data_IF_145989061517
#
_entry.id   IF_145989061517
#
_cell.length_a   1.000
_cell.length_b   1.000
_cell.length_c   1.000
_cell.angle_alpha   90.00
_cell.angle_beta   90.00
_cell.angle_gamma   90.00
#
_symmetry.space_group_name_H-M   'P 1'
#
loop_
_entity.id
_entity.type
_entity.pdbx_description
1 polymer ?
#
# COMPACT_ATOMS: atom_id res chain seq x y z
N UNK A 1 -13.62 12.02 13.06
CA UNK A 1 -12.81 12.85 12.66
C UNK A 1 -13.77 12.82 11.10
N UNK A 2 -13.02 13.19 9.81
CA UNK A 2 -13.91 12.40 8.30
C UNK A 2 -12.39 11.13 8.32
N UNK A 3 -12.49 10.45 7.52
CA UNK A 3 -11.65 9.65 6.62
C UNK A 3 -10.58 10.77 6.49
N UNK A 4 -9.34 10.64 5.96
CA UNK A 4 -7.73 10.97 5.66
C UNK A 4 -7.66 10.24 4.33
N UNK A 5 -6.59 11.04 3.69
CA UNK A 5 -6.03 10.18 2.71
C UNK A 5 -5.14 10.23 3.16
N UNK A 6 -4.04 9.63 2.45
CA UNK A 6 -2.82 8.83 2.46
C UNK A 6 -1.66 10.26 2.35
N UNK A 7 -2.14 11.26 1.60
CA UNK A 7 -0.42 11.76 1.38
C UNK A 7 -0.52 13.05 2.50
N UNK A 8 -0.93 13.46 3.31
CA UNK A 8 -0.59 14.20 4.26
C UNK A 8 0.03 13.27 5.41
N UNK A 9 -0.07 11.63 5.49
CA UNK A 9 0.22 10.89 6.46
C UNK A 9 1.41 10.83 6.21
N UNK A 10 1.73 10.22 4.53
CA UNK A 10 3.11 10.30 3.95
C UNK A 10 4.19 10.84 4.37
N UNK A 11 3.15 12.33 4.28
CA UNK A 11 4.60 13.50 4.23
C UNK A 11 5.33 13.93 5.95
N UNK A 12 4.40 13.32 6.93
CA UNK A 12 4.68 13.49 8.05
C UNK A 12 5.57 12.18 8.61
N UNK A 13 5.11 11.20 8.08
CA UNK A 13 5.60 9.78 8.33
C UNK A 13 7.37 9.81 7.37
N UNK A 14 7.36 10.59 6.64
CA UNK A 14 8.87 11.02 5.80
C UNK A 14 9.58 11.84 6.73
N UNK A 15 9.05 13.11 7.29
CA UNK A 15 9.60 13.98 7.83
C UNK A 15 9.70 13.55 9.29
N UNK A 16 8.96 13.06 10.17
CA UNK A 16 9.28 12.17 11.42
C UNK A 16 10.06 11.13 11.11
N UNK A 17 9.85 10.66 9.85
CA UNK A 17 11.46 9.20 10.33
C UNK A 17 10.57 7.70 10.76
N UNK A 18 9.35 7.74 10.51
CA UNK A 18 8.33 6.41 10.58
C UNK A 18 7.74 5.61 9.46
N UNK A 19 7.31 4.83 9.44
CA UNK A 19 6.33 3.96 8.50
C UNK A 19 4.75 4.09 9.04
N UNK A 20 4.30 4.10 8.03
CA UNK A 20 2.38 3.81 8.55
C UNK A 20 2.18 2.72 7.91
N UNK A 21 1.41 1.68 8.96
CA UNK A 21 1.26 0.53 9.03
C UNK A 21 0.17 0.66 8.09
N UNK A 22 0.02 -0.69 6.96
CA UNK A 22 -1.31 -0.77 6.23
C UNK A 22 -1.89 -1.87 6.30
N UNK A 23 -3.16 -2.38 7.06
CA UNK A 23 -3.69 -3.31 7.41
C UNK A 23 -4.87 -4.22 6.64
N UNK A 24 -4.81 -4.98 5.85
CA UNK A 24 -5.93 -5.71 5.63
C UNK A 24 -7.56 -6.08 6.71
N UNK A 25 -8.70 -5.73 6.26
CA UNK A 25 -9.79 -5.73 7.28
C UNK A 25 -10.65 -6.32 5.98
N UNK A 26 -11.52 -7.48 6.65
CA UNK A 26 -12.95 -8.10 6.05
C UNK A 26 -13.58 -7.95 6.88
N UNK A 27 -13.37 -8.02 8.56
CA UNK A 27 -14.73 -8.08 9.60
C UNK A 27 -14.61 -7.01 10.84
N UNK A 28 -15.53 -7.14 11.19
CA UNK A 28 -15.52 -6.11 12.57
C UNK A 28 -14.64 -6.46 13.53
N UNK A 29 -14.23 -7.64 13.71
CA UNK A 29 -13.12 -8.19 15.20
C UNK A 29 -11.82 -7.54 14.62
N UNK A 30 -11.68 -7.78 13.36
CA UNK A 30 -10.19 -7.13 12.88
C UNK A 30 -10.13 -5.72 12.58
N UNK A 31 -10.82 -5.07 12.33
CA UNK A 31 -11.01 -3.43 12.61
C UNK A 31 -10.56 -3.30 13.60
N UNK A 32 -11.81 -3.77 15.03
CA UNK A 32 -11.83 -3.23 16.13
C UNK A 32 -9.98 -3.72 17.18
N UNK A 33 -9.01 -4.67 16.67
CA UNK A 33 -8.22 -4.95 16.83
C UNK A 33 -7.21 -4.14 16.73
N UNK A 34 -7.10 -3.84 15.46
CA UNK A 34 -6.21 -2.92 14.57
C UNK A 34 -6.43 -1.65 15.44
N UNK A 35 -7.53 -1.41 15.38
CA UNK A 35 -8.14 0.41 15.58
C UNK A 35 -7.32 0.33 17.00
N UNK A 36 -7.71 -0.56 17.85
CA UNK A 36 -7.20 -0.68 19.63
C UNK A 36 -5.87 -0.15 19.25
N UNK A 37 -5.22 -1.33 18.89
CA UNK A 37 -3.81 -1.19 18.67
C UNK A 37 -2.99 0.31 18.49
N UNK A 38 -3.82 1.15 17.33
CA UNK A 38 -3.48 2.06 16.39
C UNK A 38 -3.96 3.09 18.24
N UNK A 39 -5.01 3.28 18.56
CA UNK A 39 -5.38 4.25 20.04
C UNK A 39 -4.07 3.97 20.93
N UNK A 40 -3.79 2.84 21.58
CA UNK A 40 -2.65 2.96 22.50
C UNK A 40 -0.73 2.85 21.73
N UNK A 41 -1.03 3.33 20.58
CA UNK A 41 0.17 3.89 20.32
C UNK A 41 0.18 5.48 19.14
N UNK A 42 -1.48 5.37 19.67
CA UNK A 42 -1.05 6.87 19.02
C UNK A 42 -1.06 7.17 17.51
N UNK A 43 -1.24 6.19 16.54
CA UNK A 43 -0.91 6.03 15.39
C UNK A 43 -1.70 5.90 14.19
N UNK A 44 -1.22 6.62 13.14
CA UNK A 44 -2.37 6.55 12.21
C UNK A 44 -2.17 5.48 11.27
N UNK A 45 -3.41 5.50 10.59
CA UNK A 45 -3.70 3.79 10.26
C UNK A 45 -3.73 3.87 8.99
N UNK A 46 -3.79 2.77 7.71
CA UNK A 46 -4.42 2.77 6.55
C UNK A 46 -5.04 1.23 7.12
N UNK A 47 -6.63 1.42 6.62
CA UNK A 47 -7.09 -0.15 6.52
C UNK A 47 -7.40 0.00 5.43
N UNK A 48 -6.96 -1.43 5.14
CA UNK A 48 -7.30 -1.67 3.27
C UNK A 48 -7.67 -2.94 2.80
N UNK A 49 -8.65 -2.75 1.92
CA UNK A 49 -9.41 -3.78 1.70
C UNK A 49 -9.46 -4.24 0.34
N UNK A 50 -9.42 -5.57 0.32
CA UNK A 50 -9.10 -6.32 -1.07
C UNK A 50 -10.33 -6.49 -1.80
N UNK A 51 -10.47 -6.81 -2.84
CA UNK A 51 -11.74 -7.12 -4.05
C UNK A 51 -12.36 -8.47 -3.19
N UNK A 52 -11.29 -9.04 -2.48
CA UNK A 52 -12.26 -10.89 -2.27
C UNK A 52 -12.61 -9.97 -0.57
N UNK A 53 -12.16 -9.11 -0.40
CA UNK A 53 -12.44 -8.44 0.88
C UNK A 53 -14.05 -8.14 1.02
N UNK A 54 -13.80 -6.82 -0.29
CA UNK A 54 -15.14 -6.59 -0.71
C UNK A 54 -16.30 -7.50 -1.15
N UNK A 55 -16.07 -8.26 -1.93
CA UNK A 55 -16.83 -9.35 -1.99
C UNK A 55 -17.34 -10.08 -1.08
N UNK A 56 -16.59 -10.63 -0.16
CA UNK A 56 -17.27 -10.79 1.06
C UNK A 56 -17.89 -10.23 2.27
N UNK A 57 -17.40 -9.01 2.54
CA UNK A 57 -18.47 -8.14 4.00
C UNK A 57 -18.97 -7.47 3.02
N UNK A 58 -19.47 -6.94 1.44
CA UNK A 58 -20.15 -6.35 1.61
C UNK A 58 -19.55 -4.75 1.48
N UNK A 59 -19.19 -4.19 0.20
CA UNK A 59 -18.69 -2.70 0.47
C UNK A 59 -19.23 -1.68 1.03
N UNK A 60 -20.74 -1.75 1.43
CA UNK A 60 -21.04 -0.59 2.23
C UNK A 60 -21.10 -1.16 3.86
N UNK A 61 -20.70 -2.20 4.06
CA UNK A 61 -20.72 -2.85 5.37
C UNK A 61 -19.12 -2.07 6.37
N UNK A 62 -18.50 -2.42 5.13
CA UNK A 62 -16.69 -2.23 5.41
C UNK A 62 -16.66 -0.83 5.68
N UNK A 63 -16.95 0.17 4.92
CA UNK A 63 -17.08 1.52 4.63
C UNK A 63 -17.90 1.96 6.50
N UNK A 64 -19.03 1.16 6.93
CA UNK A 64 -19.86 1.72 7.91
C UNK A 64 -18.76 1.43 8.84
N UNK A 65 -18.48 0.80 8.68
CA UNK A 65 -17.08 -0.20 10.00
C UNK A 65 -15.72 0.83 10.09
N UNK A 66 -15.39 1.05 8.73
CA UNK A 66 -14.48 1.65 9.46
C UNK A 66 -15.29 3.43 9.73
N UNK A 67 -16.09 3.81 9.40
CA UNK A 67 -16.22 5.10 9.59
C UNK A 67 -16.95 5.17 11.25
N UNK A 68 -17.33 4.22 12.05
CA UNK A 68 -17.38 4.17 13.47
C UNK A 68 -15.98 3.73 13.25
N UNK A 69 -15.02 3.39 13.07
CA UNK A 69 -13.58 3.19 14.04
C UNK A 69 -13.04 4.37 13.68
N UNK A 70 -13.43 5.13 13.13
CA UNK A 70 -12.64 6.78 12.98
C UNK A 70 -13.44 7.65 14.13
N UNK A 71 -14.54 7.21 14.06
CA UNK A 71 -15.45 7.97 15.09
C UNK A 71 -14.64 7.84 16.33
N UNK A 72 -14.83 6.34 17.20
CA UNK A 72 -14.46 5.68 18.02
C UNK A 72 -13.41 5.86 18.45
N UNK A 73 -12.31 6.11 17.59
CA UNK A 73 -10.79 6.24 17.86
C UNK A 73 -10.35 7.55 17.59
N UNK A 74 -10.61 8.49 16.88
CA UNK A 74 -10.30 10.01 16.68
C UNK A 74 -8.94 9.70 15.86
N UNK A 75 -8.57 8.46 15.00
CA UNK A 75 -7.21 9.01 14.51
C UNK A 75 -7.59 9.17 13.03
N UNK A 76 -6.49 9.45 12.43
CA UNK A 76 -6.09 9.49 11.05
C UNK A 76 -6.41 8.39 11.06
N UNK A 77 -7.36 7.70 9.84
CA UNK A 77 -7.59 6.56 8.96
C UNK A 77 -7.73 6.81 7.82
N UNK A 78 -7.08 6.17 6.82
CA UNK A 78 -7.44 5.99 5.50
C UNK A 78 -7.81 4.86 4.96
N UNK A 79 -8.81 4.84 4.67
CA UNK A 79 -9.85 3.79 3.99
C UNK A 79 -9.55 3.38 2.56
N UNK A 80 -8.23 2.46 2.21
CA UNK A 80 -7.60 1.95 0.94
C UNK A 80 -8.05 0.91 0.09
N UNK A 81 -8.29 1.05 -0.78
CA UNK A 81 -8.37 -0.12 -1.82
C UNK A 81 -7.07 -1.08 -2.06
N UNK A 82 -6.81 -2.07 -2.22
CA UNK A 82 -5.54 -3.21 -2.08
C UNK A 82 -5.63 -4.22 -3.18
N UNK A 83 -4.62 -3.76 -3.86
CA UNK A 83 -4.72 -4.69 -5.10
C UNK A 83 -5.65 -4.47 -6.37
N UNK A 84 -6.23 -3.13 -6.92
CA UNK A 84 -7.55 -3.02 -7.83
C UNK A 84 -6.55 -3.10 -9.10
N UNK A 85 -7.70 -4.48 -9.33
CA UNK A 85 -6.75 -5.03 -10.94
C UNK A 85 -7.75 -4.50 -12.36
N UNK A 86 -8.18 -3.50 -12.14
CA UNK A 86 -8.88 -2.50 -13.39
C UNK A 86 -9.27 -1.11 -12.88
N UNK A 87 -9.36 -0.42 -13.67
CA UNK A 87 -9.47 1.05 -14.20
C UNK A 87 -11.42 1.14 -13.12
N UNK A 88 -11.88 0.30 -13.85
CA UNK A 88 -13.55 -0.26 -12.87
C UNK A 88 -13.69 -0.62 -11.43
N UNK A 89 -12.79 -0.90 -11.17
CA UNK A 89 -12.41 -1.73 -9.65
C UNK A 89 -12.11 -0.19 -8.83
N UNK A 90 -10.70 0.19 -9.02
CA UNK A 90 -10.41 1.76 -8.43
C UNK A 90 -11.56 2.47 -8.71
N UNK A 91 -12.12 3.00 -9.59
CA UNK A 91 -13.11 3.91 -9.64
C UNK A 91 -14.30 3.27 -9.35
N UNK A 92 -14.89 2.30 -8.79
CA UNK A 92 -15.96 1.79 -8.02
C UNK A 92 -15.66 1.95 -6.56
N UNK A 93 -14.31 2.32 -5.79
CA UNK A 93 -14.18 1.93 -4.97
C UNK A 93 -14.24 3.15 -4.16
N UNK A 94 -13.61 4.52 -5.38
CA UNK A 94 -13.60 5.51 -5.44
C UNK A 94 -15.20 6.34 -4.67
N UNK A 95 -16.42 6.00 -5.64
CA UNK A 95 -17.28 6.48 -5.65
C UNK A 95 -18.23 5.71 -4.30
N UNK A 96 -17.45 4.31 -3.68
CA UNK A 96 -17.50 3.88 -2.63
C UNK A 96 -17.41 4.61 -1.51
N UNK A 97 -16.42 6.04 -1.58
CA UNK A 97 -15.96 6.85 -1.12
C UNK A 97 -14.41 6.31 0.00
N UNK A 98 -13.80 5.60 -0.78
CA UNK A 98 -12.56 5.38 -0.16
C UNK A 98 -11.72 6.30 -0.44
N UNK A 99 -10.23 6.47 0.09
CA UNK A 99 -9.73 7.89 0.26
C UNK A 99 -8.71 7.52 -0.34
N UNK A 100 -8.30 6.81 -0.59
CA UNK A 100 -7.06 5.79 -0.97
C UNK A 100 -7.53 4.72 -2.31
N UNK A 101 -6.67 4.65 -3.11
CA UNK A 101 -6.59 3.31 -3.90
C UNK A 101 -5.79 2.66 -4.86
N UNK A 102 -5.11 1.34 -4.75
CA UNK A 102 -4.20 0.84 -5.24
C UNK A 102 -4.15 0.58 -6.90
N UNK A 103 -3.69 1.14 -7.79
CA UNK A 103 -4.20 0.16 -8.92
C UNK A 103 -2.84 -0.25 -9.56
N UNK A 104 -2.91 -1.89 -9.84
CA UNK A 104 -1.67 -2.84 -9.89
C UNK A 104 -1.88 -3.55 -11.03
N UNK A 105 -1.19 -2.52 -12.00
CA UNK A 105 -1.46 -3.24 -13.36
C UNK A 105 0.59 -3.87 -13.42
N UNK A 106 1.17 -3.96 -12.61
CA UNK A 106 2.58 -4.59 -12.77
C UNK A 106 3.07 -5.89 -13.54
N UNK A 107 1.49 -6.75 -13.57
CA UNK A 107 1.55 -7.63 -14.99
C UNK A 107 1.38 -7.26 -16.00
N UNK A 108 1.27 -6.34 -16.77
CA UNK A 108 0.91 -5.58 -17.98
C UNK A 108 2.71 -5.15 -17.90
N UNK A 109 2.90 -4.70 -19.58
CA UNK A 109 3.80 -4.39 -20.01
C UNK A 109 4.00 -2.80 -19.66
N UNK A 110 5.51 -1.98 -19.42
CA UNK A 110 5.08 -0.82 -19.02
C UNK A 110 4.91 0.11 -19.23
N UNK A 111 4.56 0.51 -20.41
CA UNK A 111 3.48 1.25 -21.44
C UNK A 111 2.35 1.54 -21.23
N UNK A 112 1.93 0.14 -20.98
CA UNK A 112 0.15 -0.23 -20.46
C UNK A 112 0.51 -0.02 -19.04
N UNK A 113 1.18 -0.73 -17.98
CA UNK A 113 0.96 0.15 -16.90
C UNK A 113 0.86 1.84 -16.72
N UNK A 114 1.55 2.34 -17.32
CA UNK A 114 1.31 3.41 -17.67
C UNK A 114 -0.14 4.12 -17.63
N UNK A 115 -0.37 3.82 -18.74
CA UNK A 115 -1.52 4.18 -19.73
C UNK A 115 -2.50 3.77 -18.30
N UNK A 116 -2.81 2.51 -17.79
CA UNK A 116 -3.95 2.07 -17.06
C UNK A 116 -4.10 2.83 -15.65
N UNK A 117 -2.50 2.93 -15.19
CA UNK A 117 -2.62 3.98 -14.20
C UNK A 117 -2.48 5.38 -14.33
N UNK A 118 -2.13 5.81 -15.24
CA UNK A 118 -2.29 7.92 -15.80
C UNK A 118 -3.89 7.65 -15.80
N UNK A 119 -5.27 6.60 -16.15
CA UNK A 119 -5.92 6.67 -16.35
C UNK A 119 -7.40 7.02 -14.90
N UNK A 120 -6.59 5.50 -14.02
CA UNK A 120 -6.72 5.69 -12.64
C UNK A 120 -6.62 6.97 -11.94
N UNK A 121 -5.36 7.85 -11.98
CA UNK A 121 -4.74 9.05 -11.37
C UNK A 121 -6.04 10.04 -11.78
N UNK A 122 -5.98 9.99 -12.93
CA UNK A 122 -6.68 11.25 -13.50
C UNK A 122 -8.28 10.91 -12.94
N UNK A 123 -8.92 10.08 -12.21
CA UNK A 123 -10.11 10.06 -11.85
C UNK A 123 -10.06 10.50 -10.79
N UNK A 124 -9.39 9.52 -10.00
CA UNK A 124 -8.84 9.71 -8.26
C UNK A 124 -9.02 11.03 -8.30
N UNK A 125 -7.79 11.70 -8.63
CA UNK A 125 -7.48 13.46 -8.25
C UNK A 125 -8.57 13.94 -8.79
N UNK A 126 -9.65 13.91 -9.79
CA UNK A 126 -10.90 14.66 -10.02
C UNK A 126 -11.88 14.86 -8.68
N UNK A 127 -10.99 13.40 -7.86
CA UNK A 127 -12.63 13.10 -6.91
C UNK A 127 -11.66 13.09 -5.23
N UNK A 128 -10.54 14.07 -5.63
CA UNK A 128 -9.70 13.73 -4.14
C UNK A 128 -9.39 12.86 -3.20
N UNK A 129 -9.16 12.02 -4.00
CA UNK A 129 -8.49 10.45 -4.10
C UNK A 129 -7.06 10.20 -4.45
N UNK A 130 -6.17 9.61 -3.59
CA UNK A 130 -4.62 9.13 -3.84
C UNK A 130 -4.79 8.25 -4.59
N UNK A 131 -3.85 8.07 -5.13
CA UNK A 131 -3.95 6.96 -6.20
C UNK A 131 -1.98 5.92 -5.38
N UNK A 132 -1.88 4.78 -5.29
CA UNK A 132 -0.59 4.02 -5.59
C UNK A 132 -0.58 2.85 -6.26
N UNK A 133 0.51 2.89 -6.99
CA UNK A 133 0.77 1.74 -8.11
C UNK A 133 1.96 0.70 -7.90
N UNK A 134 2.63 0.04 -9.18
CA UNK A 134 2.93 -0.60 -8.72
C UNK A 134 4.06 -0.80 -9.83
N UNK A 135 5.48 -1.02 -9.59
CA UNK A 135 6.37 -1.46 -10.19
C UNK A 135 7.19 -2.35 -10.01
N UNK A 136 7.40 -3.60 -10.57
CA UNK A 136 8.01 -4.76 -10.31
C UNK A 136 7.04 -6.06 -10.35
N UNK A 137 7.16 -7.16 -9.65
CA UNK A 137 6.23 -8.22 -9.39
C UNK A 137 6.69 -8.70 -8.17
N UNK A 138 5.71 -8.95 -7.15
CA UNK A 138 5.97 -9.88 -5.90
C UNK A 138 5.35 -10.99 -6.51
N UNK A 139 6.51 -11.76 -5.45
CA UNK A 139 5.47 -13.58 -5.69
C UNK A 139 4.47 -13.61 -4.54
N UNK A 140 4.18 -14.89 -4.43
CA UNK A 140 3.25 -15.14 -3.16
C UNK A 140 1.75 -15.22 -4.33
N UNK A 141 0.64 -15.35 -2.85
CA UNK A 141 -0.93 -15.53 -3.38
C UNK A 141 -1.36 -14.88 -2.14
N UNK A 142 -1.89 -14.00 -2.46
CA UNK A 142 -2.89 -12.92 -1.60
C UNK A 142 -4.27 -12.67 -2.23
N UNK A 143 -5.24 -13.12 -1.56
CA UNK A 143 -6.55 -13.34 -2.28
C UNK A 143 -6.66 -13.96 -3.94
N UNK A 144 -6.75 -12.32 -4.94
CA UNK A 144 -6.47 -12.91 -6.12
C UNK A 144 -5.68 -12.68 -6.88
N UNK A 145 -4.61 -12.23 -6.39
CA UNK A 145 -3.17 -11.89 -6.62
C UNK A 145 -2.44 -13.45 -6.80
N UNK A 146 -1.84 -13.93 -8.01
CA UNK A 146 -1.31 -15.13 -7.32
C UNK A 146 -0.04 -15.44 -8.52
N UNK A 147 1.14 -14.90 -7.69
CA UNK A 147 2.36 -14.88 -8.80
C UNK A 147 3.13 -15.84 -8.03
N UNK A 148 3.99 -16.62 -9.32
CA UNK A 148 4.84 -17.71 -8.88
C UNK A 148 6.03 -17.00 -8.79
N UNK A 149 7.23 -18.03 -8.12
CA UNK A 149 8.27 -17.52 -7.58
C UNK A 149 9.42 -17.38 -9.26
N UNK A 150 9.10 -18.01 -10.40
CA UNK A 150 9.68 -17.59 -11.70
C UNK A 150 9.03 -16.30 -12.43
N UNK A 151 7.84 -16.05 -12.08
CA UNK A 151 6.90 -14.68 -12.68
C UNK A 151 7.51 -13.52 -12.18
N UNK A 152 7.94 -13.75 -10.67
CA UNK A 152 8.70 -12.32 -9.62
C UNK A 152 9.28 -11.79 -10.56
N UNK A 153 9.39 -10.16 -10.40
CA UNK A 153 10.45 -9.56 -11.09
C UNK A 153 10.77 -8.39 -10.26
N UNK A 154 12.28 -8.02 -9.63
CA UNK A 154 12.24 -6.79 -9.14
C UNK A 154 12.02 -5.46 -9.53
N UNK A 155 11.88 -4.81 -8.85
CA UNK A 155 11.47 -3.51 -9.75
C UNK A 155 12.92 -2.85 -10.26
N UNK A 156 12.89 -2.52 -11.07
CA UNK A 156 13.80 -1.60 -12.05
C UNK A 156 13.83 0.20 -11.82
N UNK A 157 14.94 0.02 -10.82
CA UNK A 157 14.79 1.64 -10.76
C UNK A 157 15.17 2.44 -11.69
N UNK A 158 15.93 1.80 -12.94
CA UNK A 158 15.76 3.13 -14.35
C UNK A 158 14.62 3.52 -14.61
N UNK A 159 13.31 2.90 -13.99
CA UNK A 159 12.29 3.02 -14.90
C UNK A 159 10.79 3.72 -13.99
N UNK A 160 11.70 4.14 -12.58
CA UNK A 160 10.70 4.78 -11.47
C UNK A 160 10.52 6.47 -11.65
N UNK A 161 11.26 6.75 -12.05
CA UNK A 161 11.55 8.10 -12.57
C UNK A 161 10.48 8.66 -14.30
N UNK A 162 10.38 7.71 -14.36
CA UNK A 162 9.38 8.14 -15.64
C UNK A 162 7.70 8.00 -15.32
N UNK A 163 7.89 6.28 -14.72
CA UNK A 163 6.62 5.83 -13.77
C UNK A 163 6.08 7.32 -13.47
N UNK A 164 6.62 7.48 -12.04
CA UNK A 164 5.97 8.36 -11.18
C UNK A 164 5.33 9.92 -12.19
N UNK A 165 6.28 10.08 -12.69
CA UNK A 165 6.52 11.59 -13.81
C UNK A 165 4.93 11.41 -14.70
N UNK A 166 5.15 10.24 -15.54
CA UNK A 166 3.71 10.01 -16.70
C UNK A 166 2.47 9.59 -15.94
N UNK A 167 2.52 8.74 -14.80
CA UNK A 167 1.29 8.54 -14.36
C UNK A 167 0.46 9.76 -13.45
N UNK A 168 1.75 10.37 -12.66
CA UNK A 168 1.25 11.46 -11.45
C UNK A 168 0.45 10.49 -10.41
N UNK A 169 1.14 9.15 -9.93
CA UNK A 169 0.87 8.37 -8.66
C UNK A 169 1.18 9.18 -7.61
N UNK A 170 0.79 8.90 -6.26
CA UNK A 170 1.01 9.47 -4.90
C UNK A 170 1.63 8.66 -4.08
N UNK A 171 1.95 7.38 -4.94
CA UNK A 171 2.30 6.82 -3.77
C UNK A 171 3.21 4.92 -4.68
N UNK A 172 4.48 4.65 -4.46
CA UNK A 172 4.79 3.65 -5.55
C UNK A 172 5.34 2.76 -4.62
N UNK A 173 4.04 1.10 -4.68
CA UNK A 173 5.30 0.20 -4.10
C UNK A 173 6.28 -0.50 -5.56
N UNK A 174 7.04 -0.98 -4.55
CA UNK A 174 8.38 -1.81 -5.27
C UNK A 174 8.64 -3.14 -5.02
N UNK A 175 8.80 -4.09 -5.62
CA UNK A 175 8.92 -5.25 -5.20
C UNK A 175 10.59 -4.87 -5.34
N UNK A 176 11.32 -5.74 -3.55
CA UNK A 176 12.87 -6.15 -3.31
C UNK A 176 12.54 -7.38 -2.66
N UNK A 177 11.83 -8.53 -3.29
CA UNK A 177 12.10 -9.81 -2.12
C UNK A 177 10.99 -10.45 -1.13
N UNK A 178 10.13 -9.07 -0.92
CA UNK A 178 9.34 -9.53 -0.17
C UNK A 178 8.23 -10.31 -0.85
N UNK A 179 7.21 -10.73 -0.03
CA UNK A 179 6.11 -12.00 -0.89
C UNK A 179 4.92 -11.99 0.03
N UNK A 180 3.65 -12.24 -0.82
CA UNK A 180 2.54 -11.91 -0.51
C UNK A 180 1.82 -13.08 0.88
N UNK A 181 0.62 -13.03 1.24
CA UNK A 181 0.15 -14.63 1.90
C UNK A 181 0.69 -14.77 3.06
N UNK A 182 0.52 -15.60 4.14
CA UNK A 182 0.58 -16.22 5.56
C UNK A 182 1.94 -17.39 5.21
N UNK A 183 2.17 -17.46 3.89
CA UNK A 183 3.50 -18.55 3.94
C UNK A 183 4.23 -18.04 2.93
N UNK A 184 4.84 -17.17 3.56
CA UNK A 184 5.57 -15.86 2.93
C UNK A 184 7.42 -16.54 2.25
N UNK A 185 7.56 -17.55 3.14
CA UNK A 185 9.08 -17.91 2.96
C UNK A 185 9.44 -19.46 3.07
N UNK A 186 9.79 -19.71 2.02
CA UNK A 186 10.07 -21.44 1.73
C UNK A 186 12.07 -21.12 2.59
N UNK A 187 12.55 -19.63 2.98
CA UNK A 187 13.71 -20.02 3.50
C UNK A 187 14.05 -18.32 3.86
N UNK A 188 15.22 -18.11 3.74
CA UNK A 188 15.31 -16.47 4.33
C UNK A 188 15.52 -15.88 3.51
N UNK A 189 14.63 -14.65 3.79
CA UNK A 189 14.27 -13.28 2.69
C UNK A 189 15.23 -12.67 2.19
N UNK A 190 15.58 -12.98 1.01
CA UNK A 190 16.79 -12.21 0.53
C UNK A 190 16.09 -10.36 -0.24
N UNK A 191 16.09 -9.66 0.65
CA UNK A 191 15.61 -8.58 0.12
C UNK A 191 17.03 -7.44 -0.29
N UNK A 192 16.48 -7.06 -1.81
CA UNK A 192 17.21 -6.00 -2.24
C UNK A 192 17.37 -4.72 -2.09
N UNK A 193 17.79 -4.51 -0.98
CA UNK A 193 17.98 -3.29 -0.28
C UNK A 193 19.12 -2.07 -1.01
N UNK A 194 20.07 -2.48 -2.21
CA UNK A 194 20.29 -1.86 -3.34
C UNK A 194 19.11 -1.31 -4.31
N UNK A 195 18.49 -2.05 -4.49
CA UNK A 195 16.99 -1.60 -5.15
C UNK A 195 16.23 -0.59 -4.56
N UNK A 196 16.21 -0.77 -3.08
CA UNK A 196 15.01 0.22 -2.18
C UNK A 196 15.94 1.67 -2.60
N UNK A 197 17.64 1.73 -2.22
CA UNK A 197 18.45 2.63 -2.23
C UNK A 197 18.64 3.63 -3.49
N UNK A 198 18.55 2.58 -5.03
CA UNK A 198 18.49 3.54 -5.48
C UNK A 198 17.21 4.34 -5.77
N UNK A 199 16.24 3.44 -5.66
CA UNK A 199 14.90 3.95 -5.76
C UNK A 199 14.84 5.63 -4.50
N UNK A 200 15.24 5.34 -3.59
CA UNK A 200 14.97 6.33 -2.72
C UNK A 200 15.73 7.82 -3.35
N UNK A 201 16.97 7.39 -3.71
CA UNK A 201 17.81 8.59 -4.46
C UNK A 201 17.11 9.18 -5.64
N UNK A 202 16.28 8.63 -6.39
CA UNK A 202 15.97 8.66 -7.91
C UNK A 202 14.42 9.69 -7.71
N UNK A 203 14.05 8.89 -6.49
CA UNK A 203 12.45 9.52 -5.85
C UNK A 203 12.33 10.18 -4.84
N UNK A 204 13.66 11.52 -4.51
CA UNK A 204 13.65 12.09 -2.93
C UNK A 204 12.13 12.23 -2.60
N UNK A 205 12.23 12.14 -1.53
CA UNK A 205 10.68 12.65 -0.45
C UNK A 205 9.45 11.85 -1.03
N UNK A 206 9.50 11.21 -1.99
CA UNK A 206 8.09 10.64 -2.52
C UNK A 206 7.85 9.08 -2.09
N UNK A 207 6.78 8.78 -1.43
CA UNK A 207 6.00 7.82 -0.59
C UNK A 207 6.25 6.57 -1.60
N UNK A 208 7.06 5.78 -0.94
CA UNK A 208 7.39 4.24 -1.12
C UNK A 208 6.47 2.99 -0.26
N UNK A 209 6.25 2.57 -0.93
CA UNK A 209 5.13 1.47 -0.52
C UNK A 209 5.87 0.55 -0.54
N UNK A 210 5.95 -0.81 0.60
CA UNK A 210 6.47 -2.23 0.84
C UNK A 210 5.12 -3.21 0.84
N UNK A 211 4.93 -3.54 0.10
CA UNK A 211 3.98 -5.15 0.24
C UNK A 211 4.64 -6.17 0.93
N UNK A 212 3.77 -7.34 1.16
CA UNK A 212 4.55 -8.22 2.04
C UNK A 212 5.43 -7.95 2.92
N UNK A 213 5.16 -6.97 3.54
CA UNK A 213 6.47 -6.90 5.09
C UNK A 213 5.88 -7.32 6.18
N UNK A 214 5.05 -7.59 6.38
CA UNK A 214 4.41 -8.34 7.67
C UNK A 214 5.78 -9.54 8.32
N UNK A 215 6.06 -10.23 7.31
CA UNK A 215 7.34 -11.26 7.55
C UNK A 215 8.56 -10.91 7.97
N UNK A 216 8.89 -9.55 7.26
CA UNK A 216 10.47 -9.18 7.68
C UNK A 216 11.12 -9.55 8.78
N UNK A 217 12.30 -10.06 8.71
CA UNK A 217 12.95 -10.22 10.56
C UNK A 217 13.34 -9.19 10.60
N UNK A 218 13.19 -8.54 12.23
CA UNK A 218 13.87 -7.59 12.49
C UNK A 218 15.24 -7.06 12.20
N UNK A 219 15.98 -7.58 11.82
CA UNK A 219 17.57 -7.10 11.27
C UNK A 219 17.00 -6.54 9.68
N UNK A 220 16.36 -7.09 8.96
CA UNK A 220 15.81 -6.20 7.90
C UNK A 220 14.86 -4.86 8.06
N UNK A 221 14.17 -5.24 9.00
CA UNK A 221 13.43 -3.68 9.64
C UNK A 221 14.23 -2.70 9.66
N UNK A 222 15.40 -2.96 10.60
CA UNK A 222 16.47 -1.98 11.12
C UNK A 222 17.22 -1.58 9.94
N UNK A 223 17.38 -2.28 8.32
CA UNK A 223 17.89 -1.49 7.52
C UNK A 223 16.97 -0.90 6.63
N UNK A 224 15.72 -1.44 6.35
CA UNK A 224 14.73 -0.71 5.95
C UNK A 224 14.60 0.84 6.72
N UNK A 225 14.83 0.89 7.75
CA UNK A 225 14.72 1.82 8.36
C UNK A 225 15.65 3.04 8.08
N UNK A 226 16.97 3.03 7.94
CA UNK A 226 18.15 3.50 7.42
C UNK A 226 17.52 4.34 5.69
N UNK A 227 16.79 4.10 5.73
CA UNK A 227 16.31 4.43 4.16
C UNK A 227 14.80 5.29 4.16
N UNK A 228 13.87 5.02 4.86
CA UNK A 228 12.53 5.34 5.24
C UNK A 228 12.82 5.83 6.66
N UNK A 229 13.88 6.04 7.23
CA UNK A 229 13.12 6.77 8.81
C UNK A 229 13.29 5.88 9.97
N UNK A 230 13.52 5.97 11.01
CA UNK A 230 13.78 5.31 12.19
C UNK A 230 11.94 5.39 12.65
N UNK A 231 11.70 3.98 13.13
CA UNK A 231 10.05 3.95 14.20
C UNK A 231 10.70 3.54 15.36
N UNK A 232 10.44 4.21 16.07
CA UNK A 232 10.83 3.98 17.72
C UNK A 232 10.23 3.20 17.91
N UNK A 233 10.58 1.64 17.85
CA UNK A 233 9.49 0.92 18.63
C UNK A 233 8.78 0.25 17.98
N UNK A 234 9.62 0.15 16.58
CA UNK A 234 9.04 -0.96 15.23
C UNK A 234 9.63 -2.32 15.82
N UNK A 235 8.74 -3.63 16.47
CA UNK A 235 9.52 -4.55 16.82
C UNK A 235 8.78 -5.70 15.69
#
# INVERSE_FOLDING_TARGET
>A
MPLVTTKDMFAKAYEGGYAIGAFNVNNMETIQGIVEAGKKQQAPLILQVSKGARNYANPLYLKKLVEAAVEDSGLPIALHLDHGDSYELCKSAIDDGFTSVMIDASSLPFADNIKVTSEVVKYAHDHGVVVEAELGKLAGVEDEVNVSDENACYTDPGQVEEFVSKTGVDSLAIAIGTSHGAYKFKGEPKLRFDILEEVSKRLPKFPIVLHGASSVIPEYVDIINQYGGTMPGAK
#
